data_IF_386107890740
#
_entry.id   IF_386107890740
#
_cell.length_a   1.000
_cell.length_b   1.000
_cell.length_c   1.000
_cell.angle_alpha   90.00
_cell.angle_beta   90.00
_cell.angle_gamma   90.00
#
_symmetry.space_group_name_H-M   'P 1'
#
loop_
_entity.id
_entity.type
_entity.pdbx_description
1 polymer ?
#
# COMPACT_ATOMS: atom_id res chain seq x y z
N UNK A 1 -13.25 -3.75 -37.67
CA UNK A 1 -13.38 -4.60 -36.26
C UNK A 1 -12.48 -5.78 -35.97
N UNK A 2 -10.92 -5.25 -36.26
CA UNK A 2 -9.78 -6.41 -35.76
C UNK A 2 -8.55 -6.25 -35.60
N UNK A 3 -8.64 -4.50 -34.74
CA UNK A 3 -7.34 -4.13 -34.39
C UNK A 3 -7.24 -4.22 -32.52
N UNK A 4 -8.20 -4.78 -31.78
CA UNK A 4 -8.37 -4.82 -30.27
C UNK A 4 -8.18 -5.38 -29.91
N UNK A 5 -7.91 -7.18 -30.49
CA UNK A 5 -7.09 -8.36 -30.50
C UNK A 5 -6.01 -8.68 -30.00
N UNK A 6 -4.67 -7.90 -30.68
CA UNK A 6 -3.28 -7.97 -30.93
C UNK A 6 -2.84 -7.79 -29.54
N UNK A 7 -3.08 -6.27 -28.93
CA UNK A 7 -2.54 -6.18 -27.89
C UNK A 7 -3.08 -6.94 -26.41
N UNK A 8 -3.17 -7.97 -26.34
CA UNK A 8 -3.59 -8.71 -25.21
C UNK A 8 -2.72 -10.18 -25.07
N UNK A 9 -1.72 -10.17 -26.16
CA UNK A 9 -0.47 -11.24 -25.73
C UNK A 9 0.94 -10.52 -26.70
N UNK A 10 1.36 -9.64 -25.70
CA UNK A 10 2.94 -9.34 -25.69
C UNK A 10 3.59 -10.11 -25.81
N UNK A 11 4.48 -11.16 -26.65
CA UNK A 11 5.39 -12.27 -26.51
C UNK A 11 6.95 -11.83 -25.70
N UNK A 12 7.11 -10.61 -25.57
CA UNK A 12 7.88 -9.99 -24.56
C UNK A 12 7.84 -9.08 -23.72
N UNK A 13 8.17 -9.13 -22.83
CA UNK A 13 8.26 -8.14 -21.57
C UNK A 13 8.36 -6.26 -21.87
N UNK A 14 9.02 -6.21 -22.82
CA UNK A 14 9.57 -4.70 -23.25
C UNK A 14 8.25 -3.91 -24.28
N UNK A 15 8.39 -2.91 -24.39
CA UNK A 15 7.15 -1.59 -24.66
C UNK A 15 7.41 -1.43 -26.00
N UNK A 16 7.34 -2.42 -27.20
CA UNK A 16 7.80 -1.74 -28.35
C UNK A 16 7.14 -0.44 -28.67
N UNK A 17 7.87 0.38 -29.10
CA UNK A 17 7.49 2.03 -29.49
C UNK A 17 7.25 2.05 -30.74
N UNK A 18 6.24 2.79 -31.41
CA UNK A 18 5.42 2.99 -32.86
C UNK A 18 6.51 2.59 -33.61
N UNK A 19 6.51 2.29 -34.98
CA UNK A 19 7.56 3.09 -35.86
C UNK A 19 7.30 4.39 -36.44
N UNK A 20 8.45 5.26 -35.94
CA UNK A 20 8.29 6.81 -36.30
C UNK A 20 9.17 7.13 -37.27
N UNK A 21 9.17 7.62 -38.40
CA UNK A 21 10.21 8.13 -39.82
C UNK A 21 11.21 9.12 -39.20
N UNK A 22 11.58 9.62 -38.07
CA UNK A 22 12.10 10.85 -37.58
C UNK A 22 13.43 9.92 -36.92
N UNK A 23 13.75 8.66 -36.56
CA UNK A 23 15.11 8.60 -36.48
C UNK A 23 16.02 8.22 -38.00
N UNK A 24 14.91 8.13 -38.91
CA UNK A 24 15.78 8.08 -40.16
C UNK A 24 15.71 9.26 -41.07
N UNK A 25 14.60 10.16 -40.76
CA UNK A 25 15.29 11.24 -41.90
C UNK A 25 16.42 12.49 -40.83
N UNK A 26 16.17 12.30 -39.80
CA UNK A 26 17.33 12.58 -38.52
C UNK A 26 18.84 12.15 -39.31
N UNK A 27 19.16 11.19 -39.38
CA UNK A 27 20.27 10.36 -39.74
C UNK A 27 20.14 10.62 -41.74
N UNK A 28 19.37 10.97 -42.56
CA UNK A 28 19.48 11.68 -43.62
C UNK A 28 20.06 13.11 -43.60
N UNK A 29 19.24 13.95 -42.54
CA UNK A 29 20.07 15.66 -42.58
C UNK A 29 21.01 15.76 -42.02
N UNK A 30 22.11 14.76 -40.92
CA UNK A 30 22.86 14.54 -40.69
C UNK A 30 23.95 14.26 -41.64
N UNK A 31 23.73 13.69 -42.47
CA UNK A 31 24.41 12.93 -43.30
C UNK A 31 24.87 14.29 -44.74
N UNK A 32 23.31 14.80 -44.66
CA UNK A 32 23.42 16.06 -45.57
C UNK A 32 24.01 17.39 -44.92
N UNK A 33 24.44 17.15 -43.82
CA UNK A 33 24.77 18.38 -43.07
C UNK A 33 26.43 17.91 -42.90
N UNK A 34 27.05 16.84 -42.72
CA UNK A 34 28.02 16.61 -43.03
C UNK A 34 28.68 16.93 -44.39
N UNK A 35 28.10 16.57 -45.41
CA UNK A 35 28.34 17.08 -46.78
C UNK A 35 28.09 18.31 -47.22
N UNK A 36 27.62 18.93 -46.59
CA UNK A 36 27.64 20.75 -47.05
C UNK A 36 28.86 20.95 -46.14
N UNK A 37 28.65 20.91 -45.20
CA UNK A 37 30.23 20.98 -44.60
C UNK A 37 31.65 20.85 -45.41
N UNK A 38 31.93 19.83 -45.78
CA UNK A 38 32.59 19.51 -46.84
C UNK A 38 32.72 20.21 -47.68
N UNK A 39 31.73 20.80 -48.45
CA UNK A 39 31.40 21.68 -49.86
C UNK A 39 31.50 23.33 -49.30
N UNK A 40 31.49 23.26 -48.41
CA UNK A 40 31.68 24.51 -47.46
C UNK A 40 32.73 25.41 -47.25
N UNK A 41 33.81 24.21 -46.22
CA UNK A 41 35.27 24.08 -46.47
C UNK A 41 36.07 24.38 -47.48
N UNK A 42 35.68 23.88 -48.38
CA UNK A 42 36.18 23.48 -49.97
C UNK A 42 35.80 24.68 -50.80
N UNK A 43 34.95 25.55 -50.19
CA UNK A 43 35.14 26.81 -50.84
C UNK A 43 34.14 27.05 -51.93
N UNK A 44 32.95 25.77 -51.82
CA UNK A 44 31.98 26.09 -53.01
C UNK A 44 31.46 27.87 -53.19
N UNK A 45 30.84 28.04 -53.74
CA UNK A 45 29.95 29.21 -53.68
C UNK A 45 28.78 28.53 -53.47
N UNK A 46 28.04 28.82 -52.57
CA UNK A 46 26.85 28.43 -51.55
C UNK A 46 26.61 27.38 -50.87
N UNK A 47 27.73 26.76 -50.37
CA UNK A 47 28.57 25.81 -49.57
C UNK A 47 27.88 26.26 -48.32
N UNK A 48 28.12 27.44 -47.78
CA UNK A 48 27.56 28.10 -46.11
C UNK A 48 26.28 27.95 -46.30
N UNK A 49 25.33 28.64 -47.11
CA UNK A 49 23.98 28.13 -47.28
C UNK A 49 23.58 26.57 -47.09
N UNK A 50 23.41 25.66 -47.83
CA UNK A 50 23.48 24.36 -47.44
C UNK A 50 23.80 24.21 -46.82
N UNK A 51 24.96 24.55 -46.01
CA UNK A 51 25.07 23.98 -44.51
C UNK A 51 24.21 24.74 -43.57
N UNK A 52 23.86 25.99 -43.77
CA UNK A 52 23.10 26.70 -43.30
C UNK A 52 21.37 25.93 -42.96
N UNK A 53 21.00 25.00 -44.39
CA UNK A 53 19.96 24.57 -44.40
C UNK A 53 19.63 23.09 -43.35
N UNK A 54 20.89 22.65 -43.88
CA UNK A 54 20.70 21.28 -43.30
C UNK A 54 20.78 21.29 -41.79
N UNK A 55 21.12 22.29 -41.31
CA UNK A 55 21.09 22.05 -39.96
C UNK A 55 19.99 22.53 -39.25
N UNK A 56 19.11 23.38 -40.15
CA UNK A 56 18.36 23.80 -39.74
C UNK A 56 17.15 22.70 -39.73
N UNK A 57 17.43 21.79 -40.55
CA UNK A 57 16.40 20.39 -41.21
C UNK A 57 16.67 19.43 -40.05
N UNK A 58 18.52 19.19 -39.38
CA UNK A 58 18.46 18.01 -38.58
C UNK A 58 17.63 18.77 -36.83
N UNK A 59 17.94 20.17 -37.10
CA UNK A 59 16.93 20.35 -35.42
C UNK A 59 15.59 20.55 -35.93
N UNK A 60 15.12 20.53 -36.59
CA UNK A 60 13.32 20.77 -37.22
C UNK A 60 13.15 18.88 -36.94
N UNK A 61 13.56 17.80 -37.86
CA UNK A 61 13.56 16.42 -37.05
C UNK A 61 13.49 16.06 -35.97
N UNK A 62 15.14 16.39 -35.11
CA UNK A 62 14.97 16.02 -33.77
C UNK A 62 14.05 16.77 -32.79
N UNK A 63 13.57 17.56 -33.12
CA UNK A 63 12.31 18.50 -32.62
C UNK A 63 11.00 17.42 -32.75
N UNK A 64 10.66 16.71 -33.66
CA UNK A 64 9.44 16.05 -33.97
C UNK A 64 9.83 14.68 -33.70
N UNK A 65 11.26 14.43 -33.68
CA UNK A 65 11.13 12.95 -32.89
C UNK A 65 10.95 13.02 -31.08
N UNK A 66 11.60 13.65 -30.62
CA UNK A 66 12.02 14.08 -29.31
C UNK A 66 9.87 14.59 -28.92
N UNK A 67 9.61 15.33 -29.36
CA UNK A 67 7.64 15.70 -29.07
C UNK A 67 7.17 13.86 -29.76
N UNK A 68 7.40 12.91 -30.18
CA UNK A 68 6.71 11.85 -30.33
C UNK A 68 7.21 11.10 -29.51
N UNK A 69 8.63 10.76 -29.09
CA UNK A 69 9.04 10.39 -27.88
C UNK A 69 8.22 10.72 -26.19
N UNK A 70 8.25 12.32 -25.88
CA UNK A 70 7.61 13.01 -25.24
C UNK A 70 6.25 12.21 -24.92
N UNK A 71 5.45 12.11 -26.08
CA UNK A 71 3.75 12.00 -26.20
C UNK A 71 4.23 10.49 -26.06
N UNK A 72 4.53 9.76 -26.63
CA UNK A 72 4.81 8.62 -26.15
C UNK A 72 5.00 7.85 -24.74
N UNK A 73 6.19 8.52 -23.74
CA UNK A 73 6.46 8.48 -22.67
C UNK A 73 5.39 9.14 -21.62
N UNK A 74 4.76 9.80 -21.99
CA UNK A 74 3.55 10.58 -21.05
C UNK A 74 1.92 10.27 -21.14
N UNK A 75 1.86 9.98 -22.99
CA UNK A 75 0.35 9.46 -22.86
C UNK A 75 -0.20 8.35 -22.53
N UNK A 76 1.34 7.31 -23.13
CA UNK A 76 0.55 5.75 -23.00
C UNK A 76 0.72 4.73 -21.67
N UNK A 77 1.47 5.42 -20.51
CA UNK A 77 1.49 4.77 -19.49
C UNK A 77 1.16 5.23 -18.33
N UNK A 78 1.02 6.96 -17.82
CA UNK A 78 0.63 7.50 -17.18
C UNK A 78 -1.02 7.89 -17.58
N UNK A 79 -1.56 8.56 -18.52
CA UNK A 79 -2.60 8.68 -18.88
C UNK A 79 -3.25 7.56 -18.98
N UNK A 80 -3.01 6.27 -19.46
CA UNK A 80 -3.69 4.97 -19.85
C UNK A 80 -3.83 4.52 -18.34
N UNK A 81 -2.75 4.76 -17.46
CA UNK A 81 -3.03 4.20 -16.02
C UNK A 81 -4.28 5.32 -15.26
N UNK A 82 -3.83 6.22 -14.99
CA UNK A 82 -4.52 7.07 -14.81
C UNK A 82 -6.12 7.02 -15.42
N UNK A 83 -6.18 7.54 -16.39
CA UNK A 83 -7.95 7.37 -17.11
C UNK A 83 -8.21 5.24 -16.88
N UNK A 84 -7.55 4.95 -16.84
CA UNK A 84 -8.27 3.44 -16.00
C UNK A 84 -8.35 3.27 -14.93
N UNK A 85 -7.70 3.84 -14.02
CA UNK A 85 -8.02 3.92 -12.99
C UNK A 85 -9.28 4.98 -12.41
N UNK A 86 -9.68 6.15 -13.42
CA UNK A 86 -10.44 6.60 -13.41
C UNK A 86 -11.85 6.34 -13.57
N UNK A 87 -11.65 5.90 -14.46
CA UNK A 87 -12.99 5.30 -15.23
C UNK A 87 -12.90 3.95 -14.49
N UNK A 88 -12.79 2.83 -13.73
CA UNK A 88 -12.55 2.17 -12.79
C UNK A 88 -13.03 2.51 -11.68
N UNK A 89 -13.04 3.94 -11.11
CA UNK A 89 -13.16 4.00 -9.57
C UNK A 89 -14.87 4.49 -9.61
N UNK A 90 -15.84 4.31 -8.70
CA UNK A 90 -16.63 4.30 -8.11
C UNK A 90 -16.59 4.77 -6.82
N UNK A 91 -17.48 6.22 -6.54
CA UNK A 91 -17.67 6.51 -5.25
C UNK A 91 -19.05 5.54 -4.80
N UNK A 92 -18.69 5.13 -3.13
CA UNK A 92 -19.90 4.06 -2.83
C UNK A 92 -20.69 5.07 -1.96
N UNK A 93 -22.38 4.68 -1.97
CA UNK A 93 -22.98 5.38 -1.11
C UNK A 93 -22.86 5.35 -0.03
N UNK A 94 -23.82 6.44 1.12
CA UNK A 94 -24.02 6.49 2.86
C UNK A 94 -24.16 5.25 2.68
N UNK A 95 -25.65 5.00 1.96
CA UNK A 95 -26.15 3.64 2.51
C UNK A 95 -25.58 2.31 2.19
N UNK A 96 -25.05 2.13 0.92
CA UNK A 96 -24.60 1.26 1.07
C UNK A 96 -23.51 0.38 2.29
N UNK A 97 -22.73 1.42 3.07
CA UNK A 97 -21.68 1.76 3.87
C UNK A 97 -22.80 1.26 5.23
N UNK A 98 -23.90 1.60 5.46
CA UNK A 98 -24.90 1.61 6.60
C UNK A 98 -25.06 -0.11 6.83
N UNK A 99 -25.75 -0.42 5.24
CA UNK A 99 -25.76 -1.94 5.02
C UNK A 99 -24.89 -2.49 5.75
N UNK A 100 -23.04 -2.08 5.05
CA UNK A 100 -22.27 -2.82 5.63
C UNK A 100 -21.94 -3.37 7.05
N UNK A 101 -22.27 -2.07 8.06
CA UNK A 101 -22.14 -2.35 9.10
C UNK A 101 -23.25 -2.26 9.70
N UNK A 102 -24.33 -2.54 9.53
CA UNK A 102 -25.62 -3.67 9.82
C UNK A 102 -25.43 -4.84 10.11
N UNK A 103 -24.48 -5.55 8.68
CA UNK A 103 -24.55 -7.06 8.51
C UNK A 103 -23.10 -7.50 9.44
N UNK A 104 -22.13 -6.39 9.56
CA UNK A 104 -21.06 -6.68 10.39
C UNK A 104 -22.03 -6.49 11.87
N UNK A 105 -22.32 -7.88 12.56
CA UNK A 105 -22.91 -8.09 13.71
C UNK A 105 -22.34 -8.28 14.83
N UNK A 106 -20.38 -8.14 15.15
CA UNK A 106 -19.66 -7.76 16.20
C UNK A 106 -18.23 -6.92 15.64
N UNK A 107 -18.72 -5.72 15.62
CA UNK A 107 -17.47 -4.60 15.74
C UNK A 107 -17.00 -5.02 17.17
N UNK A 108 -15.47 -5.48 17.71
CA UNK A 108 -15.13 -4.70 18.66
C UNK A 108 -15.20 -3.37 19.19
N UNK A 109 -15.46 -3.45 20.16
CA UNK A 109 -16.09 -1.66 20.57
C UNK A 109 -14.69 -0.99 20.90
N UNK A 110 -13.63 -0.49 20.03
CA UNK A 110 -12.16 -0.07 20.82
C UNK A 110 -13.09 1.19 21.27
N UNK A 111 -12.35 1.26 23.03
CA UNK A 111 -13.10 2.38 23.67
C UNK A 111 -12.03 3.57 23.38
N UNK A 112 -12.75 4.86 23.66
CA UNK A 112 -12.84 5.99 22.92
C UNK A 112 -11.34 6.81 22.82
N UNK A 113 -10.96 6.69 24.58
CA UNK A 113 -9.60 7.02 24.99
C UNK A 113 -8.51 6.14 23.96
N UNK A 114 -8.79 4.84 23.71
CA UNK A 114 -7.85 3.75 22.93
C UNK A 114 -7.60 4.34 21.46
N UNK A 115 -8.77 5.29 20.91
CA UNK A 115 -9.35 5.17 19.40
C UNK A 115 -8.45 5.65 18.53
N UNK A 116 -7.72 7.25 19.06
CA UNK A 116 -6.52 7.81 18.88
C UNK A 116 -4.95 7.14 18.76
N UNK A 117 -4.83 6.27 19.66
CA UNK A 117 -3.85 5.37 19.78
C UNK A 117 -4.34 4.16 18.20
N UNK A 118 -5.30 3.93 18.08
CA UNK A 118 -5.62 3.15 17.46
C UNK A 118 -5.09 3.28 15.71
N UNK A 119 -6.27 4.72 15.70
CA UNK A 119 -6.38 5.08 14.17
C UNK A 119 -4.72 5.46 13.73
N UNK A 120 -3.67 5.91 14.64
CA UNK A 120 -2.43 6.17 14.61
C UNK A 120 -1.74 5.34 14.27
N UNK A 121 -1.43 4.01 14.81
CA UNK A 121 -0.90 3.11 14.00
C UNK A 121 -1.63 2.32 12.86
N UNK A 122 -2.56 2.40 12.68
CA UNK A 122 -3.58 2.07 11.36
C UNK A 122 -3.12 3.16 10.14
N UNK A 123 -2.91 4.13 10.80
CA UNK A 123 -2.32 5.65 9.84
C UNK A 123 -0.55 5.17 9.41
N UNK A 124 -0.11 4.31 10.29
CA UNK A 124 1.38 4.60 9.75
C UNK A 124 1.31 3.04 9.18
N UNK A 125 0.55 2.36 9.17
CA UNK A 125 0.30 0.76 8.34
C UNK A 125 0.01 1.10 7.00
N UNK A 126 -1.30 1.57 6.70
CA UNK A 126 -2.09 1.71 5.79
C UNK A 126 -2.29 2.97 5.44
N UNK A 127 -1.77 4.10 6.14
CA UNK A 127 -2.47 5.29 5.62
C UNK A 127 -1.07 5.91 5.01
N UNK A 128 -1.76 7.08 4.37
CA UNK A 128 -0.84 7.87 3.63
C UNK A 128 -1.44 9.76 3.71
N UNK A 129 -0.25 10.51 3.90
CA UNK A 129 -0.33 12.19 4.05
C UNK A 129 -0.17 12.68 2.79
N UNK A 130 -1.01 12.78 2.04
CA UNK A 130 -0.78 13.24 0.85
C UNK A 130 -0.80 14.99 0.87
N UNK A 131 0.37 16.14 0.77
CA UNK A 131 0.28 17.14 0.44
C UNK A 131 0.10 17.68 -0.58
N UNK A 132 -0.88 18.72 -0.79
CA UNK A 132 -0.70 19.77 -2.66
C UNK A 132 0.93 19.78 -2.47
N UNK A 133 1.12 19.73 -3.74
CA UNK A 133 2.64 19.91 -4.79
C UNK A 133 2.18 21.38 -4.61
N UNK A 134 3.56 22.66 -4.52
CA UNK A 134 3.31 23.56 -4.45
C UNK A 134 3.19 24.20 -5.64
N UNK A 135 2.10 24.89 -5.94
CA UNK A 135 1.37 24.60 -7.22
C UNK A 135 -0.54 24.79 -7.52
N UNK A 136 -0.79 25.87 -7.91
CA UNK A 136 -2.29 25.42 -8.45
C UNK A 136 -2.37 25.15 -8.88
N UNK A 137 -3.90 24.46 -9.60
CA UNK A 137 -4.12 23.37 -10.13
C UNK A 137 -4.66 24.87 -12.09
N UNK A 138 -4.92 23.89 -12.72
CA UNK A 138 -4.95 24.68 -13.87
C UNK A 138 -5.92 25.96 -13.86
N UNK A 139 -7.18 25.34 -12.95
CA UNK A 139 -8.28 26.17 -12.63
C UNK A 139 -7.68 27.33 -11.61
N UNK A 140 -6.39 27.44 -11.28
CA UNK A 140 -5.78 28.02 -9.93
C UNK A 140 -5.82 28.42 -8.70
N UNK A 141 -6.54 26.88 -8.37
CA UNK A 141 -7.63 26.68 -7.47
C UNK A 141 -6.00 25.20 -6.45
N UNK A 142 -5.83 25.98 -5.21
CA UNK A 142 -4.67 24.92 -4.35
C UNK A 142 -5.62 24.05 -3.81
N UNK A 143 -5.06 22.62 -3.92
CA UNK A 143 -5.78 21.38 -3.78
C UNK A 143 -5.82 21.70 -2.08
N UNK A 144 -6.54 20.74 -1.42
CA UNK A 144 -6.96 20.79 -0.19
C UNK A 144 -5.48 19.04 0.39
N UNK A 145 -4.65 19.30 1.17
CA UNK A 145 -4.33 18.12 1.56
C UNK A 145 -5.60 17.15 1.93
N UNK A 146 -4.73 15.75 1.68
CA UNK A 146 -5.89 14.50 2.24
C UNK A 146 -5.29 13.07 2.84
N UNK A 147 -5.80 12.78 3.96
CA UNK A 147 -5.59 11.37 4.36
C UNK A 147 -6.27 10.44 3.66
N UNK A 148 -5.27 9.53 3.06
CA UNK A 148 -5.71 8.54 2.58
C UNK A 148 -5.35 6.90 3.07
N UNK A 149 -6.62 6.09 3.34
CA UNK A 149 -6.10 4.57 3.14
C UNK A 149 -6.51 3.94 2.42
N UNK A 150 -5.60 2.98 1.89
CA UNK A 150 -5.67 2.12 0.35
C UNK A 150 -5.66 0.83 1.43
N UNK A 151 -6.48 0.30 0.67
CA UNK A 151 -6.60 -1.29 1.05
C UNK A 151 -7.17 -2.45 0.47
N UNK A 152 -7.45 -3.76 0.90
CA UNK A 152 -8.59 -4.56 -0.28
C UNK A 152 -9.66 -4.44 0.23
N UNK A 153 -10.66 -5.01 -0.83
CA UNK A 153 -12.13 -4.60 -0.50
C UNK A 153 -12.47 -5.41 0.80
N UNK A 154 -11.96 -6.14 0.71
CA UNK A 154 -12.56 -7.01 2.06
C UNK A 154 -12.30 -6.16 3.66
N UNK A 155 -11.65 -4.90 3.70
CA UNK A 155 -11.04 -4.26 4.87
C UNK A 155 -12.65 -3.12 4.77
N UNK A 156 -13.84 -2.43 3.87
CA UNK A 156 -14.51 -1.79 3.45
C UNK A 156 -15.17 -1.72 4.99
N UNK A 157 -15.09 -3.08 5.68
CA UNK A 157 -15.78 -3.32 7.44
C UNK A 157 -15.13 -2.04 8.30
N UNK A 158 -13.83 -2.57 8.22
CA UNK A 158 -12.83 -1.61 9.05
C UNK A 158 -13.07 -0.11 8.83
N UNK A 159 -12.96 0.38 7.73
CA UNK A 159 -13.11 1.98 7.38
C UNK A 159 -14.73 2.26 7.77
N UNK A 160 -15.51 1.23 7.44
CA UNK A 160 -16.76 1.99 7.63
C UNK A 160 -16.75 2.24 9.53
N UNK A 161 -16.48 1.23 9.92
CA UNK A 161 -16.70 1.63 11.56
C UNK A 161 -15.22 2.83 12.11
N UNK A 162 -14.44 2.94 11.24
CA UNK A 162 -13.83 4.04 11.78
C UNK A 162 -13.96 5.12 11.22
N UNK A 163 -15.09 5.25 10.01
CA UNK A 163 -15.62 6.46 9.60
C UNK A 163 -17.31 6.53 10.27
N UNK A 164 -17.73 5.78 10.97
CA UNK A 164 -18.63 5.45 12.10
C UNK A 164 -18.20 6.34 13.44
N UNK A 165 -17.22 5.52 13.67
CA UNK A 165 -16.14 6.44 15.12
C UNK A 165 -16.14 8.18 15.38
N UNK A 166 -15.75 8.17 13.98
CA UNK A 166 -15.44 9.77 13.35
C UNK A 166 -16.67 10.69 13.35
N UNK A 167 -18.22 10.38 13.13
CA UNK A 167 -18.89 11.09 13.06
C UNK A 167 -19.21 10.89 11.32
N UNK A 168 -18.90 10.34 10.74
CA UNK A 168 -19.56 9.76 9.29
C UNK A 168 -18.31 10.84 8.09
N UNK A 169 -17.19 11.20 9.01
CA UNK A 169 -16.24 11.70 8.06
C UNK A 169 -15.34 11.02 7.05
N UNK A 170 -15.14 11.77 5.98
CA UNK A 170 -14.42 11.46 4.65
C UNK A 170 -15.28 10.14 3.90
N UNK A 171 -15.04 9.89 2.66
CA UNK A 171 -15.88 9.26 1.40
C UNK A 171 -14.87 8.11 0.99
N UNK A 172 -15.44 6.90 0.88
CA UNK A 172 -14.85 5.91 0.05
C UNK A 172 -14.78 6.19 -1.39
N UNK A 173 -14.08 5.31 -2.16
CA UNK A 173 -13.67 5.32 -4.11
C UNK A 173 -13.32 3.55 -3.58
N UNK A 174 -14.02 3.22 -4.51
CA UNK A 174 -13.77 1.81 -5.03
C UNK A 174 -13.02 1.76 -6.39
N UNK A 175 -11.69 0.96 -6.57
CA UNK A 175 -10.58 1.28 -7.73
C UNK A 175 -10.58 -0.12 -7.88
N UNK A 176 -10.79 -0.37 -9.50
CA UNK A 176 -11.57 -1.50 -9.51
C UNK A 176 -12.02 -2.73 -9.08
N UNK A 177 -11.65 -3.60 -9.19
CA UNK A 177 -12.52 -4.70 -8.65
C UNK A 177 -12.49 -5.40 -7.41
N UNK A 178 -11.00 -4.76 -6.48
CA UNK A 178 -10.46 -5.33 -5.29
C UNK A 178 -9.96 -4.07 -4.28
N UNK A 179 -9.99 -3.31 -5.00
CA UNK A 179 -9.38 -1.73 -3.88
C UNK A 179 -10.06 -1.23 -3.43
N UNK A 180 -10.24 -0.28 -2.08
CA UNK A 180 -10.99 0.35 -1.69
C UNK A 180 -9.40 1.43 -1.06
N UNK A 181 -10.43 3.15 -1.35
CA UNK A 181 -9.86 3.70 -0.89
C UNK A 181 -11.06 4.54 0.22
N UNK A 182 -10.09 5.11 1.30
CA UNK A 182 -10.99 5.76 2.31
C UNK A 182 -10.43 7.03 2.63
N UNK A 183 -10.93 8.55 1.76
CA UNK A 183 -10.72 9.51 1.37
C UNK A 183 -11.33 10.57 2.15
N UNK A 184 -9.79 11.42 3.30
CA UNK A 184 -10.84 12.24 3.75
C UNK A 184 -9.53 13.66 2.97
N UNK A 185 -10.68 14.85 2.93
CA UNK A 185 -10.14 15.86 1.88
C UNK A 185 -10.68 17.36 2.40
N UNK A 186 -11.86 16.86 3.92
CA UNK A 186 -12.20 18.16 3.97
C UNK A 186 -11.54 18.35 4.78
N UNK A 187 -11.03 20.15 5.27
CA UNK A 187 -10.08 20.50 6.21
C UNK A 187 -10.43 20.40 7.95
N UNK A 188 -12.18 20.75 7.84
CA UNK A 188 -12.29 20.78 9.29
C UNK A 188 -12.05 19.17 10.05
N UNK A 189 -12.40 17.89 9.24
CA UNK A 189 -12.46 17.16 9.22
C UNK A 189 -11.21 15.99 9.65
N UNK A 190 -9.61 17.22 8.56
CA UNK A 190 -8.55 16.79 8.62
C UNK A 190 -7.91 17.39 10.32
N UNK A 191 -8.13 18.64 10.28
CA UNK A 191 -8.09 19.13 11.72
C UNK A 191 -8.36 18.25 12.87
N UNK A 192 -9.56 17.07 12.72
CA UNK A 192 -10.22 16.62 14.20
C UNK A 192 -9.36 15.51 13.96
N UNK A 193 -9.26 14.99 12.90
CA UNK A 193 -7.65 13.41 12.71
C UNK A 193 -6.77 13.53 13.40
N UNK A 194 -5.57 14.82 12.69
CA UNK A 194 -4.77 15.38 13.41
C UNK A 194 -4.65 16.05 14.81
N UNK A 195 -5.88 16.13 15.10
CA UNK A 195 -5.41 16.47 16.91
C UNK A 195 -6.29 15.16 17.77
N UNK A 196 -6.64 14.09 16.76
CA UNK A 196 -7.01 13.05 17.35
C UNK A 196 -5.98 11.77 17.60
N UNK A 197 -4.73 11.52 16.39
CA UNK A 197 -3.81 11.21 16.27
C UNK A 197 -2.44 11.86 16.89
N UNK A 198 -2.36 13.38 16.89
CA UNK A 198 -1.15 13.90 17.37
C UNK A 198 -0.58 13.21 18.95
N UNK A 199 0.68 13.20 18.85
CA UNK A 199 1.38 12.51 19.34
C UNK A 199 0.89 11.33 20.05
N UNK A 200 0.90 10.60 19.44
CA UNK A 200 0.48 8.80 19.18
C UNK A 200 1.38 8.62 18.05
N UNK A 201 1.99 8.54 17.13
CA UNK A 201 2.79 8.54 15.60
C UNK A 201 3.76 7.67 16.86
N UNK A 202 4.36 6.98 16.26
CA UNK A 202 5.81 5.90 16.37
C UNK A 202 7.00 5.88 15.18
N UNK A 203 6.68 5.94 13.96
CA UNK A 203 7.42 6.05 12.88
C UNK A 203 7.41 7.03 12.59
N UNK A 204 8.79 7.30 11.25
CA UNK A 204 8.82 8.07 10.60
C UNK A 204 7.38 9.65 9.84
N UNK A 205 6.58 8.62 9.91
CA UNK A 205 5.47 8.99 8.98
C UNK A 205 4.70 10.57 10.05
N UNK A 206 5.28 11.02 11.27
CA UNK A 206 5.24 11.74 12.20
C UNK A 206 5.73 13.56 11.63
N UNK A 207 7.20 12.81 10.67
CA UNK A 207 7.43 14.23 9.79
C UNK A 207 6.32 14.38 9.39
N UNK A 208 6.41 13.91 8.27
CA UNK A 208 4.88 13.77 7.26
C UNK A 208 3.36 14.31 8.07
N UNK A 209 3.15 13.90 9.32
CA UNK A 209 2.21 14.57 10.01
C UNK A 209 2.59 16.23 10.19
N UNK A 210 3.52 16.32 10.83
CA UNK A 210 4.26 17.57 10.75
C UNK A 210 4.20 18.98 9.70
N UNK A 211 4.43 18.34 8.56
CA UNK A 211 4.49 19.02 7.19
C UNK A 211 2.67 19.52 7.03
N UNK A 212 1.73 18.41 7.22
CA UNK A 212 0.72 18.68 7.08
C UNK A 212 0.40 19.49 8.02
N UNK A 213 0.55 19.63 9.25
CA UNK A 213 0.52 20.68 10.22
C UNK A 213 1.11 22.05 10.25
N UNK A 214 2.05 21.99 9.57
CA UNK A 214 2.36 23.46 9.39
C UNK A 214 1.79 24.04 7.88
N UNK A 215 1.40 22.85 7.32
CA UNK A 215 0.58 23.30 5.95
C UNK A 215 -0.22 23.95 6.21
N UNK A 216 -1.11 23.07 6.93
CA UNK A 216 -2.92 23.74 7.72
C UNK A 216 -2.75 25.21 8.40
N UNK A 217 -1.55 25.50 9.18
CA UNK A 217 -1.38 26.47 10.03
C UNK A 217 -1.05 27.47 9.28
N UNK A 218 -0.20 27.09 8.08
CA UNK A 218 0.23 28.82 7.24
C UNK A 218 -0.94 29.07 6.43
N UNK A 219 -1.68 27.85 5.72
CA UNK A 219 -2.70 28.67 4.87
C UNK A 219 -4.18 28.87 5.55
N UNK A 220 -4.47 28.25 6.85
CA UNK A 220 -5.39 28.73 7.15
C UNK A 220 -5.58 29.65 8.97
N UNK A 221 -3.86 29.89 9.06
CA UNK A 221 -3.73 31.26 9.85
C UNK A 221 -4.25 30.17 11.35
N UNK A 222 -3.67 28.88 11.31
CA UNK A 222 -4.28 28.47 12.75
C UNK A 222 -3.01 28.09 13.72
N UNK A 223 -2.88 27.60 14.78
CA UNK A 223 -1.59 27.65 16.13
C UNK A 223 -1.85 25.99 16.36
N UNK A 224 -1.44 24.85 15.30
CA UNK A 224 -1.87 23.96 16.07
C UNK A 224 -0.36 23.23 16.35
N UNK A 225 -0.06 22.79 17.52
CA UNK A 225 1.51 23.13 17.84
C UNK A 225 1.86 21.47 17.46
N UNK A 226 3.20 21.14 16.98
CA UNK A 226 3.73 19.98 16.42
C UNK A 226 3.26 18.63 17.03
N UNK A 227 3.53 17.64 16.13
CA UNK A 227 3.40 16.42 16.77
C UNK A 227 4.84 15.68 16.90
N UNK A 228 4.93 15.19 18.44
CA UNK A 228 6.31 14.68 18.77
C UNK A 228 5.85 12.93 19.17
N UNK A 229 6.77 12.38 18.90
CA UNK A 229 6.58 11.17 18.65
C UNK A 229 6.37 10.30 20.14
N UNK A 230 5.37 9.27 19.81
CA UNK A 230 4.76 8.60 21.39
C UNK A 230 6.41 7.66 21.61
N UNK A 231 6.29 7.84 22.76
CA UNK A 231 7.29 6.61 23.35
C UNK A 231 7.01 6.09 24.76
N UNK A 232 5.66 6.02 24.72
CA UNK A 232 4.89 5.13 25.96
C UNK A 232 5.04 3.61 25.47
N UNK A 233 5.06 2.65 26.61
CA UNK A 233 5.18 1.76 26.32
C UNK A 233 3.99 0.91 25.45
N UNK A 234 4.59 0.14 24.54
CA UNK A 234 3.70 -0.69 23.68
C UNK A 234 2.32 -1.39 23.81
N UNK A 235 2.19 -1.63 25.38
CA UNK A 235 1.48 -2.69 26.34
C UNK A 235 0.68 -1.91 27.12
N UNK A 236 0.73 -0.09 26.67
CA UNK A 236 0.13 0.34 27.43
C UNK A 236 -1.75 1.20 26.84
N UNK A 237 -1.31 0.83 25.02
CA UNK A 237 -2.01 1.58 24.48
C UNK A 237 -2.50 0.83 23.58
N UNK A 238 -3.63 1.11 22.16
CA UNK A 238 -4.05 0.42 21.15
C UNK A 238 -3.13 0.48 19.87
N UNK A 239 -1.71 1.43 19.91
CA UNK A 239 -1.82 1.86 18.79
C UNK A 239 -0.97 0.50 18.25
N UNK A 240 -0.42 -0.82 18.83
CA UNK A 240 0.24 -2.05 18.26
C UNK A 240 -1.21 -2.83 17.52
N UNK A 241 -2.10 -2.96 18.15
CA UNK A 241 -3.54 -2.61 17.36
C UNK A 241 -3.98 -2.49 15.93
N UNK A 242 -3.65 -1.19 15.88
CA UNK A 242 -3.38 -0.27 14.76
C UNK A 242 -2.90 -0.46 13.58
N UNK A 243 -1.43 -0.94 13.98
CA UNK A 243 -0.38 -1.58 13.33
C UNK A 243 -0.53 -2.45 12.97
N UNK A 244 -0.80 -3.84 13.47
CA UNK A 244 -1.23 -4.72 12.93
C UNK A 244 -2.20 -4.86 12.25
N UNK A 245 -3.45 -4.37 12.51
CA UNK A 245 -4.40 -4.28 11.31
C UNK A 245 -4.08 -4.47 10.13
N UNK A 246 -3.09 -3.20 10.17
CA UNK A 246 -2.37 -2.48 8.27
C UNK A 246 -1.43 -4.01 8.26
N UNK A 247 -0.55 -4.28 8.50
CA UNK A 247 0.40 -5.10 8.54
C UNK A 247 0.89 -6.32 8.92
N UNK A 248 0.02 -6.88 9.66
CA UNK A 248 0.09 -7.94 11.49
C UNK A 248 -0.05 -9.78 10.27
N UNK A 249 0.39 -10.41 10.50
CA UNK A 249 -0.39 -11.54 9.83
C UNK A 249 -0.22 -12.84 11.03
N UNK A 250 -1.31 -13.63 11.46
CA UNK A 250 -2.39 -14.71 11.52
C UNK A 250 -1.40 -15.76 10.51
N UNK A 251 -0.42 -16.60 11.19
CA UNK A 251 0.06 -17.82 10.51
C UNK A 251 -0.48 -19.14 11.06
N UNK A 252 -0.63 -20.27 10.43
CA UNK A 252 -0.56 -21.79 10.60
C UNK A 252 -0.01 -22.75 9.85
N UNK A 253 1.12 -23.42 10.46
CA UNK A 253 1.84 -24.12 9.71
C UNK A 253 1.84 -25.44 9.57
N UNK A 254 1.40 -26.08 9.24
CA UNK A 254 2.16 -27.75 8.93
C UNK A 254 3.19 -28.29 8.15
N UNK A 255 3.73 -28.86 9.45
CA UNK A 255 4.67 -29.79 8.99
C UNK A 255 4.50 -31.26 8.75
N UNK A 256 4.88 -31.27 7.76
CA UNK A 256 4.95 -32.53 7.36
C UNK A 256 5.84 -33.66 7.78
N UNK A 257 5.60 -35.02 8.55
CA UNK A 257 6.65 -36.04 9.02
C UNK A 257 7.99 -36.35 7.45
N UNK A 258 8.59 -36.18 7.85
CA UNK A 258 9.98 -36.45 6.93
C UNK A 258 11.01 -37.33 7.49
N UNK A 259 10.96 -38.65 6.90
CA UNK A 259 12.28 -38.94 6.87
C UNK A 259 13.57 -39.01 6.95
N UNK A 260 14.50 -39.65 7.84
CA UNK A 260 15.84 -40.00 7.43
C UNK A 260 16.04 -40.18 6.06
N UNK A 261 17.13 -39.26 5.73
CA UNK A 261 17.38 -39.41 4.58
C UNK A 261 19.03 -39.18 4.02
N UNK A 262 20.25 -39.30 2.70
CA UNK A 262 21.39 -39.12 2.95
C UNK A 262 21.29 -37.50 3.16
N UNK A 263 20.58 -36.68 2.71
CA UNK A 263 20.67 -35.07 3.38
C UNK A 263 20.05 -34.45 3.94
N UNK A 264 19.86 -35.70 5.22
CA UNK A 264 19.19 -35.05 6.43
C UNK A 264 19.49 -36.39 7.42
N UNK A 265 20.10 -36.25 8.56
CA UNK A 265 20.52 -36.80 9.94
C UNK A 265 19.95 -36.79 10.65
N UNK A 266 18.71 -36.40 10.93
CA UNK A 266 17.30 -36.66 11.38
C UNK A 266 16.24 -36.59 11.08
N UNK A 267 15.46 -37.42 11.48
CA UNK A 267 13.60 -37.47 10.91
C UNK A 267 12.92 -36.33 11.73
N UNK A 268 11.90 -35.78 11.14
CA UNK A 268 11.58 -34.88 11.71
C UNK A 268 9.71 -34.98 11.98
N UNK A 269 8.71 -35.02 13.03
CA UNK A 269 8.05 -35.35 13.41
C UNK A 269 6.86 -34.20 12.84
N UNK A 270 5.69 -34.53 12.25
CA UNK A 270 4.79 -33.92 11.54
C UNK A 270 4.25 -33.02 13.03
N UNK A 271 4.36 -31.41 12.66
CA UNK A 271 4.20 -30.54 13.63
C UNK A 271 2.59 -29.51 13.25
N UNK A 272 1.85 -29.09 14.34
CA UNK A 272 1.05 -27.83 14.10
C UNK A 272 1.75 -26.54 14.60
N UNK A 273 2.03 -25.66 13.95
CA UNK A 273 2.96 -24.65 14.63
C UNK A 273 2.19 -22.92 14.64
N UNK A 274 2.04 -22.52 15.65
CA UNK A 274 1.19 -21.26 14.78
C UNK A 274 2.53 -19.88 14.85
N UNK A 275 2.10 -19.01 13.86
CA UNK A 275 2.98 -17.86 13.98
C UNK A 275 2.41 -16.92 14.07
N UNK A 276 2.81 -15.66 14.37
CA UNK A 276 2.35 -14.24 14.55
C UNK A 276 3.51 -13.51 13.82
N UNK A 277 3.19 -13.18 12.83
CA UNK A 277 4.56 -11.87 11.82
C UNK A 277 4.04 -10.46 11.54
N UNK A 278 4.84 -9.85 11.79
CA UNK A 278 4.44 -8.42 11.37
C UNK A 278 5.73 -7.80 10.11
N UNK A 279 5.29 -7.28 9.47
CA UNK A 279 6.72 -7.34 8.60
C UNK A 279 6.38 -5.38 8.00
N UNK A 280 7.59 -4.82 7.53
CA UNK A 280 7.75 -3.66 6.93
C UNK A 280 8.92 -3.78 6.21
N UNK A 281 8.36 -2.56 5.04
CA UNK A 281 9.77 -2.02 4.73
C UNK A 281 11.07 -1.80 5.17
N UNK A 282 12.24 -1.25 4.82
CA UNK A 282 12.90 -0.74 5.92
C UNK A 282 13.22 0.52 5.70
N UNK A 283 12.84 1.15 4.88
CA UNK A 283 12.62 2.98 4.64
C UNK A 283 11.24 3.05 4.36
N UNK A 284 10.43 4.28 4.64
CA UNK A 284 9.82 4.55 4.52
C UNK A 284 9.48 5.19 3.20
N UNK A 285 8.59 5.04 2.43
CA UNK A 285 8.42 5.57 0.82
C UNK A 285 8.39 7.02 1.04
N UNK A 286 7.66 7.87 1.82
CA UNK A 286 7.76 9.16 1.85
C UNK A 286 9.04 10.11 2.37
N UNK A 287 9.18 9.77 3.36
CA UNK A 287 10.22 10.25 4.37
C UNK A 287 11.65 10.19 3.87
N UNK A 288 11.86 8.51 3.20
CA UNK A 288 13.16 7.74 3.15
C UNK A 288 13.94 7.75 4.66
N UNK A 289 12.81 7.81 5.55
CA UNK A 289 13.84 7.29 7.13
C UNK A 289 13.40 5.81 7.02
N UNK A 290 14.57 5.40 7.96
CA UNK A 290 14.78 4.06 8.43
C UNK A 290 13.25 3.57 9.33
N UNK A 291 12.88 2.68 9.29
CA UNK A 291 11.90 1.77 10.29
C UNK A 291 12.47 0.91 11.33
N UNK A 292 13.54 0.56 11.52
CA UNK A 292 14.49 -0.34 12.00
C UNK A 292 13.79 0.25 13.52
N UNK A 293 14.41 1.42 13.95
CA UNK A 293 14.11 1.20 15.70
C UNK A 293 12.90 1.13 15.68
N UNK A 294 11.55 1.13 15.20
CA UNK A 294 10.16 1.08 15.86
C UNK A 294 10.13 -0.57 15.72
N UNK A 295 10.68 -1.43 14.38
CA UNK A 295 10.65 -2.98 14.48
C UNK A 295 11.13 -3.30 15.44
N UNK A 296 12.42 -2.45 15.99
CA UNK A 296 13.37 -3.33 17.74
C UNK A 296 12.13 -3.33 18.69
N UNK A 297 11.55 -1.84 18.80
CA UNK A 297 10.55 -1.73 19.55
C UNK A 297 9.90 -2.85 19.78
N UNK A 298 9.45 -2.83 18.80
CA UNK A 298 8.05 -4.11 18.73
C UNK A 298 8.74 -5.74 18.54
N UNK A 299 10.06 -5.86 18.34
CA UNK A 299 10.58 -7.36 18.73
C UNK A 299 10.83 -7.47 20.16
N UNK A 300 11.13 -6.32 20.85
CA UNK A 300 11.12 -6.32 22.30
C UNK A 300 10.10 -6.57 22.96
N UNK A 301 8.79 -5.90 22.77
CA UNK A 301 7.50 -6.31 23.48
C UNK A 301 7.17 -7.31 23.00
N UNK A 302 7.57 -8.23 22.04
CA UNK A 302 7.65 -9.40 21.68
C UNK A 302 8.16 -10.80 22.40
N UNK A 303 8.92 -9.90 23.04
CA UNK A 303 10.65 -10.72 23.28
C UNK A 303 10.71 -11.60 21.69
N UNK A 304 10.81 -10.73 20.84
CA UNK A 304 11.51 -11.72 19.33
C UNK A 304 12.61 -10.54 18.89
N UNK A 305 12.98 -11.16 17.71
CA UNK A 305 14.18 -10.78 17.04
C UNK A 305 13.50 -9.96 15.60
N UNK A 306 13.93 -8.94 15.43
CA UNK A 306 14.10 -8.21 13.60
C UNK A 306 14.85 -9.41 13.05
N UNK A 307 14.29 -9.93 11.56
CA UNK A 307 15.06 -10.47 10.87
C UNK A 307 14.20 -9.07 9.37
N UNK A 308 16.23 -9.34 8.43
CA UNK A 308 15.84 -8.21 7.77
C UNK A 308 16.24 -9.86 6.25
N UNK A 309 15.42 -9.52 5.61
CA UNK A 309 15.01 -10.04 4.03
C UNK A 309 15.07 -9.55 2.95
N UNK A 310 15.39 -9.27 1.91
CA UNK A 310 15.17 -8.70 0.36
C UNK A 310 14.24 -9.52 -0.30
N UNK A 311 13.01 -8.60 -0.75
CA UNK A 311 11.94 -9.65 -1.66
C UNK A 311 12.47 -9.61 -2.98
N UNK A 312 11.87 -10.33 -3.81
CA UNK A 312 11.90 -10.39 -5.77
C UNK A 312 12.16 -8.88 -6.33
N UNK A 313 11.85 -8.34 -5.78
CA UNK A 313 11.70 -6.47 -6.50
C UNK A 313 13.02 -5.72 -5.81
N UNK A 314 13.74 -6.65 -5.06
CA UNK A 314 14.94 -5.74 -4.71
C UNK A 314 14.70 -5.17 -3.64
N UNK A 315 13.76 -4.99 -3.06
CA UNK A 315 13.62 -4.24 -1.98
C UNK A 315 13.76 -4.97 -0.03
N UNK A 316 14.50 -4.47 0.50
CA UNK A 316 14.87 -4.80 1.95
C UNK A 316 13.65 -4.79 2.84
N UNK A 317 13.09 -5.54 3.26
CA UNK A 317 12.31 -5.37 4.82
C UNK A 317 12.37 -6.22 5.77
N UNK A 318 11.71 -5.80 6.61
CA UNK A 318 12.32 -5.98 7.77
C UNK A 318 11.22 -6.67 8.52
N UNK A 319 11.08 -8.10 9.49
CA UNK A 319 10.02 -8.87 10.25
C UNK A 319 10.31 -9.02 11.49
N UNK A 320 9.71 -9.34 12.26
CA UNK A 320 8.94 -9.86 13.55
C UNK A 320 8.47 -11.22 13.27
N UNK A 321 9.10 -12.34 13.63
CA UNK A 321 8.27 -13.69 13.58
C UNK A 321 8.63 -14.30 14.99
N UNK A 322 6.83 -14.45 15.80
CA UNK A 322 7.17 -15.27 17.13
C UNK A 322 6.16 -16.46 16.57
N UNK A 323 6.76 -17.52 16.82
CA UNK A 323 6.31 -19.02 17.18
C UNK A 323 6.39 -19.89 18.50
N UNK A 324 7.02 -19.76 19.24
CA UNK A 324 7.20 -20.14 20.45
C UNK A 324 5.50 -19.45 21.25
N UNK A 325 4.80 -20.67 21.73
CA UNK A 325 3.57 -21.00 22.57
C UNK A 325 3.64 -19.72 23.86
N UNK A 326 4.63 -19.47 24.98
CA UNK A 326 4.83 -18.63 25.56
C UNK A 326 4.52 -17.59 25.25
N UNK A 327 5.16 -16.85 24.48
CA UNK A 327 5.39 -15.50 23.41
C UNK A 327 4.02 -15.04 22.80
N UNK A 328 3.43 -16.44 22.24
CA UNK A 328 2.29 -16.50 21.77
C UNK A 328 1.07 -15.85 22.51
N UNK A 329 1.09 -16.72 23.75
CA UNK A 329 0.07 -16.19 24.87
C UNK A 329 0.57 -14.52 25.17
N UNK A 330 1.39 -14.10 25.02
CA UNK A 330 1.39 -12.63 25.85
C UNK A 330 0.90 -11.87 24.17
N UNK A 331 1.02 -12.42 22.50
CA UNK A 331 0.18 -11.37 21.74
C UNK A 331 -1.07 -11.91 21.82
N UNK A 332 -1.69 -12.94 22.49
CA UNK A 332 -2.78 -13.50 22.61
C UNK A 332 -3.71 -12.44 23.54
N UNK A 333 -3.09 -12.01 24.82
CA UNK A 333 -3.59 -11.42 25.95
C UNK A 333 -3.87 -9.84 25.42
N UNK A 334 -2.55 -9.36 24.68
CA UNK A 334 -2.58 -7.92 24.13
C UNK A 334 -3.74 -7.96 23.16
N UNK A 335 -3.79 -8.52 22.32
CA UNK A 335 -5.09 -8.17 21.45
C UNK A 335 -6.40 -8.76 21.90
N UNK A 336 -6.61 -9.23 23.10
CA UNK A 336 -8.24 -9.14 23.68
C UNK A 336 -7.98 -8.38 25.06
N UNK A 337 -7.10 -7.62 24.82
CA UNK A 337 -6.73 -6.31 26.02
C UNK A 337 -7.10 -5.14 24.94
N UNK A 338 -6.87 -5.25 23.86
CA UNK A 338 -6.91 -3.82 22.62
C UNK A 338 -7.20 -4.70 21.55
N UNK A 339 -8.59 -4.58 21.20
CA UNK A 339 -9.25 -5.25 19.83
C UNK A 339 -8.68 -5.39 18.82
N UNK A 340 -8.39 -6.37 17.52
CA UNK A 340 -8.48 -5.55 16.29
C UNK A 340 -10.30 -5.24 15.81
N UNK A 341 -10.22 -4.87 14.78
CA UNK A 341 -11.75 -4.18 14.30
C UNK A 341 -11.87 -4.52 12.96
N UNK A 342 -11.48 -4.87 12.37
CA UNK A 342 -11.14 -5.18 11.03
C UNK A 342 -11.32 -6.95 10.77
N UNK A 343 -10.74 -7.49 9.52
CA UNK A 343 -11.04 -8.62 8.75
C UNK A 343 -10.11 -9.90 9.76
N UNK A 344 -8.71 -8.82 10.27
CA UNK A 344 -7.74 -9.91 10.84
C UNK A 344 -8.08 -9.75 12.35
N UNK A 345 -9.19 -9.47 13.18
CA UNK A 345 -9.62 -10.16 14.06
C UNK A 345 -10.63 -11.40 13.93
N UNK A 346 -11.02 -11.52 12.89
CA UNK A 346 -11.36 -12.60 12.43
C UNK A 346 -10.88 -14.04 12.26
N UNK A 347 -9.57 -13.22 11.88
CA UNK A 347 -8.37 -14.42 11.50
C UNK A 347 -7.83 -14.37 12.93
N UNK A 348 -7.65 -13.84 13.91
CA UNK A 348 -7.18 -13.57 15.23
C UNK A 348 -7.93 -14.75 16.22
N UNK A 349 -9.59 -14.54 16.29
CA UNK A 349 -10.25 -15.76 16.90
C UNK A 349 -10.26 -16.49 16.58
N UNK A 350 -9.93 -17.29 15.27
CA UNK A 350 -9.67 -17.98 14.83
C UNK A 350 -8.58 -19.05 14.81
N UNK A 351 -7.33 -18.06 14.63
CA UNK A 351 -6.06 -18.51 15.22
C UNK A 351 -6.18 -18.79 16.91
N UNK A 352 -6.60 -18.29 17.80
CA UNK A 352 -6.90 -17.97 19.09
C UNK A 352 -7.68 -19.85 19.43
N UNK A 353 -8.64 -20.20 18.57
CA UNK A 353 -8.91 -21.70 18.76
C UNK A 353 -8.11 -22.68 18.35
N UNK A 354 -7.49 -22.41 17.33
CA UNK A 354 -5.99 -22.95 17.00
C UNK A 354 -4.73 -23.46 18.14
N UNK A 355 -5.07 -22.04 18.62
CA UNK A 355 -3.82 -21.93 20.17
C UNK A 355 -4.29 -22.78 21.07
N UNK A 356 -5.58 -22.68 21.56
CA UNK A 356 -6.55 -23.07 22.38
C UNK A 356 -5.84 -25.39 21.85
N UNK A 357 -6.71 -25.41 21.18
CA UNK A 357 -6.21 -26.52 20.61
C UNK A 357 -4.84 -27.22 20.72
N UNK A 358 -3.83 -26.57 20.79
CA UNK A 358 -2.62 -26.74 21.00
C UNK A 358 -1.76 -26.76 22.26
N UNK A 359 -2.59 -25.76 22.95
CA UNK A 359 -2.46 -25.61 24.60
C UNK A 359 -2.81 -26.88 25.45
N UNK A 360 -4.19 -27.23 24.65
CA UNK A 360 -5.13 -28.50 25.38
C UNK A 360 -4.33 -30.13 24.78
N UNK A 361 -3.30 -30.28 23.99
CA UNK A 361 -2.53 -30.84 23.20
C UNK A 361 -3.83 -32.04 22.36
N UNK A 362 -4.48 -30.84 21.93
CA UNK A 362 -5.95 -31.56 21.21
C UNK A 362 -4.93 -31.50 19.66
N UNK A 363 -3.73 -31.11 19.28
CA UNK A 363 -3.11 -30.59 17.84
C UNK A 363 -2.51 -32.26 17.71
N UNK A 364 -2.54 -32.45 18.49
CA UNK A 364 -1.90 -34.37 18.60
C UNK A 364 -2.85 -34.86 17.67
N UNK A 365 -4.29 -35.26 18.07
CA UNK A 365 -5.35 -35.87 17.61
C UNK A 365 -5.40 -35.90 16.23
N UNK A 366 -5.92 -37.12 15.47
CA UNK A 366 -6.45 -37.11 14.16
C UNK A 366 -7.41 -35.76 13.96
N UNK A 367 -9.13 -36.44 15.08
CA UNK A 367 -9.64 -35.25 15.14
C UNK A 367 -9.39 -33.47 15.16
N UNK A 368 -8.07 -33.20 16.11
CA UNK A 368 -7.83 -31.39 16.57
C UNK A 368 -6.97 -31.49 15.35
N UNK A 369 -6.47 -32.54 14.70
CA UNK A 369 -5.41 -32.21 13.07
C UNK A 369 -6.56 -31.81 12.01
N UNK A 370 -7.80 -32.33 11.92
CA UNK A 370 -8.79 -32.28 11.20
C UNK A 370 -9.48 -31.00 11.42
N UNK A 371 -9.79 -30.53 12.81
CA UNK A 371 -10.23 -29.02 12.74
C UNK A 371 -9.41 -28.21 12.44
N UNK A 372 -8.16 -28.16 13.17
CA UNK A 372 -7.13 -27.23 12.33
C UNK A 372 -7.18 -27.15 11.00
N UNK A 373 -7.06 -27.92 10.26
CA UNK A 373 -6.83 -27.67 8.56
C UNK A 373 -8.25 -26.84 7.98
N UNK A 374 -9.45 -27.36 8.76
CA UNK A 374 -10.67 -26.82 7.83
C UNK A 374 -10.43 -25.24 8.84
N UNK A 375 -10.56 -24.76 10.23
CA UNK A 375 -10.61 -23.48 10.37
C UNK A 375 -9.02 -23.06 9.67
N UNK A 376 -8.31 -23.29 8.88
CA UNK A 376 -6.94 -23.06 8.40
C UNK A 376 -7.14 -22.73 6.91
N UNK A 377 -8.11 -23.73 6.11
CA UNK A 377 -9.13 -23.00 5.57
C UNK A 377 -9.83 -22.31 5.08
N UNK A 378 -10.09 -21.25 5.93
CA UNK A 378 -11.04 -20.51 5.81
C UNK A 378 -10.95 -19.06 6.72
N UNK A 379 -9.25 -19.26 6.64
CA UNK A 379 -8.55 -17.85 7.25
C UNK A 379 -7.52 -16.80 6.14
N UNK A 380 -7.08 -15.87 6.54
CA UNK A 380 -6.91 -14.91 5.54
C UNK A 380 -7.03 -15.07 4.63
N UNK A 381 -6.36 -14.85 3.16
CA UNK A 381 -6.72 -14.69 1.96
C UNK A 381 -7.89 -16.17 1.38
N UNK A 382 -7.75 -16.73 2.33
CA UNK A 382 -8.78 -18.11 2.24
C UNK A 382 -10.07 -18.05 2.49
N UNK A 383 -10.59 -17.00 2.92
CA UNK A 383 -11.71 -16.58 4.03
C UNK A 383 -12.10 -15.59 2.63
N UNK A 384 -13.46 -16.80 2.48
CA UNK A 384 -14.36 -16.00 1.45
C UNK A 384 -15.87 -14.94 2.33
N UNK A 385 -15.48 -13.89 1.73
CA UNK A 385 -16.08 -12.63 2.45
C UNK A 385 -17.51 -12.77 0.93
N UNK A 386 -18.27 -12.36 1.51
CA UNK A 386 -20.06 -12.36 1.77
C UNK A 386 -19.90 -11.61 0.08
N UNK A 387 -20.05 -12.43 -1.31
CA UNK A 387 -19.94 -12.51 -2.62
C UNK A 387 -21.00 -11.32 -3.35
N UNK A 388 -22.03 -11.17 -2.10
CA UNK A 388 -23.29 -10.42 -2.70
C UNK A 388 -23.10 -9.22 -2.46
N UNK A 389 -22.01 -8.21 -1.73
CA UNK A 389 -22.37 -6.61 -2.04
C UNK A 389 -21.65 -5.74 -3.03
N UNK A 390 -21.32 -6.77 -4.19
CA UNK A 390 -20.38 -6.01 -5.39
C UNK A 390 -21.30 -6.33 -6.64
N UNK A 391 -21.95 -7.78 -6.58
CA UNK A 391 -22.29 -8.17 -8.05
C UNK A 391 -23.81 -7.66 -8.09
N UNK A 392 -24.20 -7.62 -6.95
CA UNK A 392 -25.71 -6.92 -6.80
C UNK A 392 -26.32 -5.70 -7.66
N UNK A 393 -24.91 -4.62 -7.93
CA UNK A 393 -24.86 -3.16 -8.66
C UNK A 393 -24.55 -3.08 -10.00
N UNK A 394 -24.43 -4.16 -10.68
CA UNK A 394 -23.78 -4.15 -12.35
C UNK A 394 -25.05 -4.52 -12.89
N UNK A 395 -26.12 -4.65 -12.28
CA UNK A 395 -27.42 -5.22 -13.29
C UNK A 395 -28.56 -4.47 -13.08
N UNK A 396 -28.15 -2.81 -13.03
CA UNK A 396 -29.19 -1.94 -13.00
C UNK A 396 -28.16 -0.53 -13.52
#
# INVERSE_FOLDING_TARGET
MTNLTRSKFQAHPFHLVSPSPWPLNTSLCLLATTFSAVLSFQGFERGANLLFISLISVVYCMSLWFRDVISEGINLNFLKSLLLEYSSSRAISKQEILTILKNKRHNPNIKEDQFGYYLAGLLEGDGHLSLPFLGKTILNRILNPRIIFTSHVNDIGLYAYIQYKLGGIGRFQLIGDNKIRYIIGDIKSIIIIVNLIKNKLRTPKNSSLNKLIEFINNKYKLNISESFLDKSDLSTNSWFSGFTEADGHFGVVFTKFKEKSSNRKRSSSARVNLKFVIGQCLYDEVTSLSLLSIMQEIAKFLSGNVNTYITKQNKEHLNVNISAIDKLTFVVNYFNKYPLAGIKNENFKDWVKIYNLIISNQHTTPLGRSEIKLIQSNMNSKRKLIPNLINNTVKS
#
